data_IF_648487641074
#
_entry.id   IF_648487641074
#
_cell.length_a   1.000
_cell.length_b   1.000
_cell.length_c   1.000
_cell.angle_alpha   90.00
_cell.angle_beta   90.00
_cell.angle_gamma   90.00
#
_symmetry.space_group_name_H-M   'P 1'
#
loop_
_entity.id
_entity.type
_entity.pdbx_description
1 polymer ?
#
# COMPACT_ATOMS: atom_id res chain seq x y z
N UNK A 1 27.73 -0.67 11.51
CA UNK A 1 29.58 0.00 11.10
C UNK A 1 29.01 0.62 9.74
N UNK A 2 29.65 1.38 8.96
CA UNK A 2 29.13 1.97 7.65
C UNK A 2 30.66 1.26 6.88
N UNK A 3 29.95 0.69 5.60
CA UNK A 3 30.94 0.05 4.34
C UNK A 3 31.25 1.36 3.44
N UNK A 4 32.69 1.42 3.03
CA UNK A 4 32.93 1.95 2.37
C UNK A 4 32.61 1.68 0.83
N UNK A 5 32.39 2.63 -0.11
CA UNK A 5 31.68 2.59 -1.44
C UNK A 5 33.00 3.03 -2.14
N UNK A 6 32.99 2.30 -3.16
CA UNK A 6 34.16 2.65 -4.44
C UNK A 6 33.69 3.09 -5.54
N UNK A 7 32.92 4.31 -5.03
CA UNK A 7 32.28 5.39 -6.34
C UNK A 7 32.83 5.67 -7.33
N UNK A 8 32.75 5.39 -8.42
CA UNK A 8 33.57 6.36 -9.24
C UNK A 8 33.12 7.49 -9.67
N UNK A 9 32.15 8.03 -9.76
CA UNK A 9 32.25 9.72 -9.59
C UNK A 9 30.98 10.35 -8.44
N UNK A 10 32.62 10.91 -7.01
CA UNK A 10 31.81 11.28 -6.09
C UNK A 10 30.97 12.51 -5.93
N UNK A 11 31.34 13.62 -6.60
CA UNK A 11 31.00 14.41 -7.00
C UNK A 11 29.44 14.67 -7.61
N UNK A 12 29.00 13.75 -8.75
CA UNK A 12 27.50 13.35 -8.90
C UNK A 12 27.12 12.27 -8.13
N UNK A 13 27.36 11.61 -6.77
CA UNK A 13 26.85 10.85 -6.05
C UNK A 13 25.58 10.98 -5.48
N UNK A 14 24.59 11.11 -5.73
CA UNK A 14 23.22 11.31 -5.26
C UNK A 14 22.21 9.82 -4.56
N UNK A 15 21.89 9.89 -3.74
CA UNK A 15 21.03 9.10 -3.18
C UNK A 15 19.46 9.45 -3.53
N UNK A 16 19.07 8.30 -3.56
CA UNK A 16 17.85 8.04 -3.89
C UNK A 16 17.28 7.79 -2.87
N UNK A 17 15.21 7.25 -3.40
CA UNK A 17 14.36 7.08 -2.52
C UNK A 17 14.93 5.08 -2.61
N UNK A 18 14.32 4.63 -1.18
CA UNK A 18 14.34 3.18 -1.32
C UNK A 18 15.60 2.19 -1.33
N UNK A 19 16.46 2.88 -0.92
CA UNK A 19 17.90 2.86 -0.81
C UNK A 19 18.53 2.55 -2.34
N UNK A 20 18.33 3.09 -3.31
CA UNK A 20 18.58 2.99 -4.59
C UNK A 20 20.12 4.76 -4.49
N UNK A 21 20.66 4.58 -5.17
CA UNK A 21 21.36 5.77 -5.27
C UNK A 21 22.57 5.55 -6.82
N UNK A 22 22.89 6.75 -7.04
CA UNK A 22 23.54 6.84 -8.29
C UNK A 22 24.46 7.88 -8.26
N UNK A 23 25.77 7.50 -9.22
CA UNK A 23 26.48 8.83 -9.81
C UNK A 23 26.54 8.77 -11.29
N UNK A 24 27.18 9.21 -11.71
CA UNK A 24 27.17 9.56 -13.38
C UNK A 24 27.11 8.53 -14.23
N UNK A 25 27.59 7.08 -13.41
CA UNK A 25 28.52 6.36 -14.46
C UNK A 25 27.60 4.85 -13.80
N UNK A 26 27.43 5.08 -12.29
CA UNK A 26 26.95 3.88 -12.09
C UNK A 26 25.84 4.03 -10.78
N UNK A 27 24.91 2.72 -10.80
CA UNK A 27 23.18 2.80 -9.81
C UNK A 27 23.61 1.78 -9.02
N UNK A 28 23.22 2.12 -7.65
CA UNK A 28 23.60 1.26 -6.77
C UNK A 28 22.22 0.96 -6.10
N UNK A 29 22.16 -0.03 -5.46
CA UNK A 29 20.82 -0.91 -4.34
C UNK A 29 21.72 -1.13 -3.03
N UNK A 30 21.27 -0.42 -2.21
CA UNK A 30 22.02 -0.84 -0.95
C UNK A 30 23.19 -0.71 -0.80
N UNK A 31 24.19 -0.17 -1.55
CA UNK A 31 25.80 0.18 -1.75
C UNK A 31 26.13 -1.60 -2.58
N UNK A 32 24.97 -1.90 -3.69
CA UNK A 32 25.57 -3.01 -4.40
C UNK A 32 25.26 -2.44 -5.36
N UNK A 33 26.61 -2.43 -6.40
CA UNK A 33 26.08 -1.99 -8.31
C UNK A 33 25.48 -2.84 -8.84
N UNK A 34 24.37 -2.11 -9.96
CA UNK A 34 23.60 -2.46 -10.49
C UNK A 34 24.10 -2.63 -11.87
N UNK A 35 23.72 -3.54 -12.36
CA UNK A 35 24.14 -3.68 -14.24
C UNK A 35 22.75 -3.02 -14.73
N UNK A 36 23.22 -1.54 -14.73
CA UNK A 36 21.74 -0.94 -15.51
C UNK A 36 22.32 -0.19 -16.68
N UNK A 37 21.50 0.01 -17.91
CA UNK A 37 21.88 0.27 -19.13
C UNK A 37 21.78 2.17 -19.36
N UNK A 38 20.88 2.57 -19.00
CA UNK A 38 20.83 4.21 -18.78
C UNK A 38 21.07 4.74 -17.48
N UNK A 39 22.01 4.94 -17.02
CA UNK A 39 21.91 5.64 -15.53
C UNK A 39 21.70 7.18 -15.58
N UNK A 40 21.73 7.63 -16.81
CA UNK A 40 21.39 9.17 -16.58
C UNK A 40 19.36 9.01 -16.32
N UNK A 41 18.87 8.10 -17.45
CA UNK A 41 17.42 8.01 -16.99
C UNK A 41 17.00 7.85 -16.19
N UNK A 42 18.14 7.23 -15.01
CA UNK A 42 17.46 6.13 -14.04
C UNK A 42 16.96 7.19 -12.70
N UNK A 43 16.11 6.61 -12.45
CA UNK A 43 15.14 6.88 -10.93
C UNK A 43 14.46 6.28 -10.44
N UNK A 44 14.59 6.18 -8.77
CA UNK A 44 13.45 5.71 -8.39
C UNK A 44 11.83 6.02 -8.53
N UNK A 45 11.21 5.14 -8.30
CA UNK A 45 9.95 5.55 -8.37
C UNK A 45 8.77 4.98 -7.56
N UNK A 46 9.20 4.81 -6.32
CA UNK A 46 8.62 4.93 -5.07
C UNK A 46 8.27 3.14 -4.79
N UNK A 47 7.99 2.69 -3.74
CA UNK A 47 7.84 1.33 -3.23
C UNK A 47 8.79 -0.03 -3.44
N UNK A 48 9.89 0.91 -3.73
CA UNK A 48 10.88 -0.31 -4.12
C UNK A 48 11.23 -0.17 -5.60
N UNK A 49 10.32 0.07 -6.34
CA UNK A 49 10.71 0.31 -7.43
C UNK A 49 11.50 1.06 -7.95
N UNK A 50 12.29 1.24 -9.20
CA UNK A 50 13.33 1.60 -10.12
C UNK A 50 12.98 1.72 -11.63
N UNK A 51 13.51 2.42 -12.02
CA UNK A 51 12.99 2.80 -13.43
C UNK A 51 14.45 3.04 -14.31
N UNK A 52 15.16 2.59 -15.37
CA UNK A 52 15.67 3.73 -16.18
C UNK A 52 14.92 3.76 -17.74
N UNK A 53 15.28 3.92 -19.32
CA UNK A 53 14.78 4.07 -20.21
C UNK A 53 14.08 2.59 -20.81
N UNK A 54 15.04 1.92 -20.34
CA UNK A 54 15.09 0.06 -21.05
C UNK A 54 14.37 -0.99 -19.56
N UNK A 55 14.59 -0.53 -18.64
CA UNK A 55 14.45 -1.38 -17.76
C UNK A 55 13.40 -0.79 -16.19
N UNK A 56 13.02 -2.33 -15.72
CA UNK A 56 12.53 -1.89 -14.54
C UNK A 56 13.01 -2.51 -13.08
N UNK A 57 13.32 -2.60 -12.21
CA UNK A 57 14.06 -3.33 -11.04
C UNK A 57 12.78 -3.04 -10.06
N UNK A 58 13.16 -3.74 -9.31
CA UNK A 58 12.70 -3.76 -7.64
C UNK A 58 13.47 -4.06 -6.82
N UNK A 59 13.51 -3.53 -5.83
CA UNK A 59 14.92 -3.70 -4.37
C UNK A 59 15.99 -4.15 -5.30
N UNK A 60 16.50 -3.65 -6.72
CA UNK A 60 18.08 -3.74 -7.58
C UNK A 60 17.61 -5.21 -8.07
N UNK A 61 16.34 -5.70 -7.63
CA UNK A 61 16.33 -7.18 -8.76
C UNK A 61 15.35 -6.48 -10.15
N UNK A 62 16.23 -6.67 -11.15
CA UNK A 62 15.60 -6.02 -13.15
C UNK A 62 14.64 -7.43 -12.92
N UNK A 63 13.28 -6.35 -13.26
CA UNK A 63 11.85 -6.97 -13.26
C UNK A 63 11.75 -7.52 -15.28
N UNK A 64 11.20 -8.85 -15.82
CA UNK A 64 10.43 -8.71 -16.63
C UNK A 64 9.41 -8.28 -17.01
N UNK A 65 9.29 -6.71 -17.47
CA UNK A 65 7.90 -6.21 -17.61
C UNK A 65 7.89 -6.04 -19.80
N UNK A 66 6.42 -6.00 -19.89
CA UNK A 66 6.15 -5.91 -20.61
C UNK A 66 6.97 -4.55 -21.45
N UNK A 67 6.08 -3.20 -20.71
CA UNK A 67 6.29 -1.80 -21.08
C UNK A 67 6.63 -0.94 -20.16
N UNK A 68 7.94 -0.45 -20.27
CA UNK A 68 8.47 0.24 -19.63
C UNK A 68 8.36 1.53 -18.92
N UNK A 69 7.70 2.05 -20.70
CA UNK A 69 7.57 3.50 -20.38
C UNK A 69 5.92 3.91 -20.14
N UNK A 70 5.19 2.76 -19.86
CA UNK A 70 4.45 2.97 -18.77
C UNK A 70 4.23 2.51 -17.52
N UNK A 71 5.13 1.75 -17.11
CA UNK A 71 5.43 0.84 -16.01
C UNK A 71 5.34 2.31 -14.90
N UNK A 72 4.45 2.46 -13.75
CA UNK A 72 4.10 3.36 -12.71
C UNK A 72 4.09 2.70 -11.55
N UNK A 73 4.59 3.01 -10.39
CA UNK A 73 4.54 2.38 -9.01
C UNK A 73 3.07 3.37 -8.58
N UNK A 74 2.43 2.92 -7.36
CA UNK A 74 1.51 3.15 -6.38
C UNK A 74 2.63 2.34 -5.04
N UNK A 75 1.66 3.01 -4.21
CA UNK A 75 1.62 2.57 -2.64
C UNK A 75 1.71 1.50 -2.54
N UNK A 76 2.16 1.01 -1.38
CA UNK A 76 1.92 -0.45 -0.54
C UNK A 76 2.81 -1.64 -1.75
N UNK A 77 3.45 -1.26 -2.54
CA UNK A 77 4.39 -2.62 -3.26
C UNK A 77 3.55 -2.65 -4.61
N UNK A 78 2.51 -2.22 -5.03
CA UNK A 78 1.70 -2.27 -6.29
C UNK A 78 2.25 -1.46 -7.23
N UNK A 79 2.27 -1.95 -8.52
CA UNK A 79 2.58 -1.51 -9.76
C UNK A 79 2.00 -1.79 -10.90
N UNK A 80 2.04 -0.92 -11.98
CA UNK A 80 1.45 -1.63 -13.35
C UNK A 80 2.05 -1.09 -14.67
N UNK A 81 2.50 -2.00 -15.18
CA UNK A 81 2.27 -1.34 -17.03
C UNK A 81 0.95 -1.48 -17.31
N UNK A 82 0.60 -1.04 -18.97
CA UNK A 82 -0.23 -1.40 -20.08
C UNK A 82 -0.48 -2.91 -20.06
N UNK A 83 -0.29 -3.71 -19.57
CA UNK A 83 -0.37 -5.35 -19.68
C UNK A 83 -0.35 -6.10 -18.12
N UNK A 84 0.26 -5.78 -17.24
CA UNK A 84 0.24 -6.46 -16.20
C UNK A 84 0.20 -5.25 -14.69
N UNK A 85 -0.60 -6.15 -13.85
CA UNK A 85 -0.18 -5.29 -12.48
C UNK A 85 1.11 -5.90 -11.41
N UNK A 86 1.50 -5.16 -11.03
CA UNK A 86 2.75 -6.31 -10.37
C UNK A 86 2.25 -5.86 -8.36
N UNK A 87 2.95 -6.85 -7.72
CA UNK A 87 2.84 -6.46 -6.08
C UNK A 87 4.36 -6.69 -5.73
N UNK A 88 4.76 -6.36 -5.54
CA UNK A 88 6.38 -6.45 -5.01
C UNK A 88 7.90 -7.19 -5.62
N UNK A 89 7.33 -6.34 -7.09
CA UNK A 89 7.81 -7.21 -8.09
C UNK A 89 7.55 -8.54 -9.07
N UNK A 90 6.65 -8.99 -8.25
CA UNK A 90 5.90 -10.27 -8.55
C UNK A 90 4.40 -9.61 -9.24
N UNK A 91 4.30 -10.35 -11.02
CA UNK A 91 3.01 -10.36 -11.32
C UNK A 91 1.84 -11.21 -11.03
N UNK A 92 0.85 -10.16 -10.46
CA UNK A 92 -0.33 -10.81 -10.39
C UNK A 92 -1.03 -10.97 -11.28
N UNK A 93 -2.48 -11.83 -11.15
CA UNK A 93 -3.26 -12.27 -12.00
C UNK A 93 -4.44 -11.41 -11.79
N UNK A 94 -4.53 -10.15 -13.02
CA UNK A 94 -5.52 -9.31 -12.56
C UNK A 94 -6.09 -9.26 -13.76
N UNK A 95 -7.52 -9.21 -13.81
CA UNK A 95 -8.40 -9.62 -14.73
C UNK A 95 -8.53 -8.24 -15.70
N UNK A 96 -8.74 -7.15 -15.08
CA UNK A 96 -9.13 -5.73 -15.74
C UNK A 96 -7.76 -4.66 -15.65
N UNK A 97 -6.75 -4.87 -16.23
CA UNK A 97 -5.71 -3.72 -15.95
C UNK A 97 -6.02 -2.13 -16.36
N UNK A 98 -6.78 -2.29 -17.02
CA UNK A 98 -7.17 -0.88 -17.14
C UNK A 98 -8.18 0.01 -16.29
N UNK A 99 -9.12 -0.70 -15.58
CA UNK A 99 -9.66 -0.56 -14.71
C UNK A 99 -9.10 -0.57 -13.14
N UNK A 100 -7.45 -0.89 -12.78
CA UNK A 100 -6.60 -1.50 -12.11
C UNK A 100 -6.25 0.03 -11.30
N UNK A 101 -6.72 0.45 -10.42
CA UNK A 101 -6.09 1.44 -9.15
C UNK A 101 -6.08 0.73 -7.80
N UNK A 102 -5.48 1.34 -7.29
CA UNK A 102 -5.26 1.60 -5.50
C UNK A 102 -6.31 2.63 -5.03
N UNK A 103 -6.18 1.64 -3.44
CA UNK A 103 -7.67 2.33 -2.48
C UNK A 103 -6.91 2.43 -1.37
N UNK A 104 -5.55 2.79 -1.46
CA UNK A 104 -5.03 3.49 0.09
C UNK A 104 -4.59 1.96 0.93
N UNK A 105 -4.03 1.83 2.03
CA UNK A 105 -3.87 1.08 3.04
C UNK A 105 -3.37 -0.28 2.32
N UNK A 106 -2.79 -0.79 1.63
CA UNK A 106 -2.99 -2.04 0.60
C UNK A 106 -4.09 -2.53 0.27
N UNK A 107 -4.97 -1.84 -0.33
CA UNK A 107 -6.36 -2.38 -1.18
C UNK A 107 -5.83 -1.82 -2.41
N UNK A 108 -6.26 -2.93 -3.61
CA UNK A 108 -6.54 -2.54 -4.79
C UNK A 108 -7.75 -2.99 -5.42
N UNK A 109 -8.46 -2.91 -6.41
CA UNK A 109 -9.30 -2.80 -7.39
C UNK A 109 -9.22 -3.07 -8.79
N UNK A 110 -9.95 -4.08 -9.46
CA UNK A 110 -10.51 -3.94 -11.05
C UNK A 110 -11.92 -3.84 -10.84
N UNK A 111 -12.58 -4.02 -12.41
CA UNK A 111 -13.92 -3.82 -12.30
C UNK A 111 -14.60 -4.86 -11.42
N UNK A 112 -13.43 -6.05 -11.45
CA UNK A 112 -14.60 -7.60 -11.32
C UNK A 112 -14.01 -7.95 -10.25
N UNK A 113 -12.80 -7.12 -8.99
CA UNK A 113 -12.40 -7.87 -7.81
C UNK A 113 -11.59 -7.01 -7.31
N UNK A 114 -11.80 -7.14 -5.81
CA UNK A 114 -10.84 -6.35 -4.52
C UNK A 114 -9.44 -7.30 -4.20
N UNK A 115 -8.67 -6.49 -4.43
CA UNK A 115 -7.11 -7.10 -3.69
C UNK A 115 -7.28 -6.54 -2.37
N UNK A 116 -6.54 -7.17 -1.46
CA UNK A 116 -5.79 -6.79 -0.52
C UNK A 116 -4.28 -7.42 -0.60
N UNK A 117 -2.80 -6.30 -0.46
CA UNK A 117 -1.52 -6.76 -0.83
C UNK A 117 -1.71 -7.68 -1.85
N UNK A 118 -2.01 -7.80 -2.71
CA UNK A 118 -2.06 -9.14 -3.76
C UNK A 118 -3.13 -9.63 -3.84
N UNK A 119 -3.39 -10.13 -2.88
CA UNK A 119 -4.50 -11.63 -2.41
C UNK A 119 -6.53 -10.82 -2.63
N UNK A 120 -6.87 -11.91 -3.94
CA UNK A 120 -7.80 -11.61 -4.50
C UNK A 120 -9.07 -11.69 -2.95
N UNK A 121 -9.92 -10.63 -2.70
CA UNK A 121 -10.97 -10.72 -1.32
C UNK A 121 -12.11 -11.50 -2.76
N UNK A 122 -12.93 -11.72 -1.57
CA UNK A 122 -14.05 -12.73 -1.77
C UNK A 122 -15.58 -11.00 -0.93
N UNK A 123 -15.36 -10.29 -2.06
CA UNK A 123 -16.33 -8.61 -1.73
C UNK A 123 -17.76 -8.93 -2.78
N UNK A 124 -18.49 -8.67 -2.20
CA UNK A 124 -19.87 -8.87 -2.68
C UNK A 124 -20.38 -8.04 -4.01
N UNK A 125 -20.04 -6.73 -3.16
CA UNK A 125 -20.43 -5.34 -4.28
C UNK A 125 -18.70 -4.56 -4.40
N UNK A 126 -18.17 -5.24 -5.81
CA UNK A 126 -17.08 -4.98 -6.18
C UNK A 126 -16.62 -3.34 -6.50
N UNK A 127 -18.22 -2.69 -7.20
CA UNK A 127 -18.88 -1.36 -7.30
C UNK A 127 -18.94 -0.33 -6.12
N UNK A 128 -19.02 -0.72 -5.33
CA UNK A 128 -19.49 -0.01 -3.59
C UNK A 128 -17.81 -0.55 -3.45
N UNK A 129 -16.96 -1.00 -3.40
CA UNK A 129 -16.07 -1.20 -2.35
C UNK A 129 -15.06 0.26 -2.50
N UNK A 130 -14.84 0.52 -1.35
CA UNK A 130 -14.13 1.54 -1.17
C UNK A 130 -12.98 1.70 -0.16
N UNK A 131 -11.43 2.07 0.52
CA UNK A 131 -10.63 1.84 0.97
C UNK A 131 -11.29 3.02 2.19
N UNK A 132 -11.00 2.88 3.14
CA UNK A 132 -10.99 3.51 4.02
C UNK A 132 -9.72 4.12 4.92
N UNK A 133 -9.98 5.02 6.26
CA UNK A 133 -8.63 5.17 6.60
C UNK A 133 -8.04 3.93 7.69
N UNK A 134 -6.68 4.34 8.27
CA UNK A 134 -6.62 2.93 9.32
C UNK A 134 -6.92 1.53 8.78
N UNK A 135 -6.71 1.31 7.46
CA UNK A 135 -6.49 -0.11 7.20
C UNK A 135 -8.29 -0.65 6.98
N UNK A 136 -8.88 0.03 7.09
CA UNK A 136 -10.45 -0.53 7.04
C UNK A 136 -10.71 -0.03 5.63
N UNK A 137 -11.63 -0.97 5.09
CA UNK A 137 -12.36 -0.47 3.73
C UNK A 137 -13.96 -1.39 4.02
N UNK A 138 -14.56 -1.16 3.28
CA UNK A 138 -16.00 -1.43 2.94
C UNK A 138 -16.69 -1.58 1.20
N UNK A 139 -17.66 -2.78 1.53
CA UNK A 139 -18.35 -2.24 0.35
C UNK A 139 -20.15 -2.22 0.87
N UNK A 140 -20.86 -2.28 0.05
CA UNK A 140 -22.54 -1.88 0.88
C UNK A 140 -22.99 -2.75 1.78
N UNK A 141 -22.36 -4.21 1.92
CA UNK A 141 -22.47 -5.22 2.57
C UNK A 141 -21.45 -5.39 3.92
N UNK A 142 -20.80 -5.48 3.67
CA UNK A 142 -19.11 -6.04 4.47
C UNK A 142 -18.29 -4.97 4.39
N UNK A 143 -17.87 -5.04 5.79
CA UNK A 143 -16.29 -4.35 6.29
C UNK A 143 -15.22 -5.31 6.42
N UNK A 144 -14.20 -4.22 6.44
CA UNK A 144 -12.90 -5.19 6.41
C UNK A 144 -11.78 -4.56 7.16
N UNK A 145 -11.02 -5.16 7.65
CA UNK A 145 -9.64 -4.48 8.28
C UNK A 145 -8.23 -5.00 7.68
N UNK A 146 -7.41 -4.68 6.77
CA UNK A 146 -6.42 -5.08 5.87
C UNK A 146 -6.86 -6.70 5.61
N UNK A 147 -8.06 -6.69 4.79
CA UNK A 147 -8.52 -7.77 3.90
C UNK A 147 -8.97 -8.95 4.58
N UNK A 148 -9.34 -8.86 6.10
CA UNK A 148 -10.05 -9.50 6.66
C UNK A 148 -11.20 -8.99 7.22
N UNK A 149 -12.38 -9.62 6.80
CA UNK A 149 -13.37 -9.39 7.01
C UNK A 149 -14.39 -9.22 8.30
N UNK A 150 -15.00 -8.13 8.42
CA UNK A 150 -14.94 -7.92 10.18
C UNK A 150 -17.10 -8.28 10.28
N UNK A 151 -17.32 -8.79 11.44
CA UNK A 151 -18.83 -8.76 11.70
C UNK A 151 -19.55 -7.64 12.45
N UNK A 152 -19.38 -6.39 11.46
CA UNK A 152 -20.37 -5.47 12.02
C UNK A 152 -22.01 -5.22 11.16
N UNK A 153 -22.70 -5.11 12.60
CA UNK A 153 -24.01 -5.01 12.17
C UNK A 153 -24.36 -4.44 11.15
N UNK A 154 -24.08 -2.44 11.77
CA UNK A 154 -24.50 -1.71 10.73
C UNK A 154 -23.52 -1.32 9.64
N UNK A 155 -23.12 -1.76 7.96
CA UNK A 155 -22.24 -1.10 7.61
C UNK A 155 -22.45 -0.17 6.91
N UNK A 156 -23.77 0.12 6.58
CA UNK A 156 -23.97 1.97 5.99
C UNK A 156 -23.38 2.98 7.39
N UNK A 157 -23.49 2.83 8.50
CA UNK A 157 -23.08 3.86 9.54
C UNK A 157 -21.95 3.68 9.95
N UNK A 158 -21.11 2.35 9.07
CA UNK A 158 -19.65 2.29 9.66
C UNK A 158 -19.04 3.46 9.03
N UNK A 159 -17.91 4.19 10.33
CA UNK A 159 -16.70 5.04 10.22
C UNK A 159 -15.44 4.23 10.79
N UNK A 160 -14.25 4.47 9.53
CA UNK A 160 -13.44 4.61 10.16
C UNK A 160 -13.05 5.99 10.87
N UNK A 161 -12.21 5.89 12.08
CA UNK A 161 -11.55 6.90 13.29
C UNK A 161 -10.25 7.06 13.06
N UNK A 162 -9.58 7.63 14.15
CA UNK A 162 -8.66 8.11 13.84
C UNK A 162 -8.02 6.70 15.17
N UNK A 163 -6.20 6.30 14.47
CA UNK A 163 -5.95 5.42 15.80
C UNK A 163 -6.14 4.12 16.11
N UNK A 164 -6.69 3.46 14.46
CA UNK A 164 -7.21 2.21 14.49
C UNK A 164 -8.64 1.87 15.08
N UNK A 165 -9.01 3.00 15.37
CA UNK A 165 -10.32 2.94 15.85
C UNK A 165 -11.54 2.75 14.80
N UNK A 166 -12.41 2.51 15.32
CA UNK A 166 -14.26 2.19 14.14
C UNK A 166 -15.57 2.35 14.75
N UNK A 167 -16.37 2.61 14.20
CA UNK A 167 -17.66 2.26 14.52
C UNK A 167 -19.05 2.16 13.77
N UNK A 168 -19.85 1.35 14.06
CA UNK A 168 -20.97 1.46 13.17
C UNK A 168 -22.08 2.15 14.49
N UNK A 169 -23.40 2.28 14.24
CA UNK A 169 -24.34 2.66 15.24
C UNK A 169 -24.45 2.02 16.50
N UNK A 170 -24.13 0.59 16.50
CA UNK A 170 -24.23 -0.32 17.86
C UNK A 170 -22.94 -1.10 18.39
N UNK A 171 -21.73 -0.66 18.04
CA UNK A 171 -20.46 -1.04 18.27
C UNK A 171 -19.06 -0.23 17.91
N UNK A 172 -18.27 -0.50 18.56
CA UNK A 172 -17.18 0.41 18.68
C UNK A 172 -16.19 -0.64 18.19
N UNK A 173 -14.60 -0.54 17.77
CA UNK A 173 -14.16 -1.20 16.97
C UNK A 173 -12.33 -0.96 16.77
N UNK A 174 -11.44 -1.88 17.22
CA UNK A 174 -10.14 -1.40 17.52
C UNK A 174 -9.89 -2.28 16.50
N UNK A 175 -9.06 -1.96 15.40
CA UNK A 175 -8.77 -2.86 14.31
C UNK A 175 -9.25 -3.78 14.07
N UNK A 176 -9.06 -5.09 14.14
CA UNK A 176 -10.00 -6.26 13.98
C UNK A 176 -11.22 -6.81 15.02
N UNK A 177 -10.68 -6.44 16.09
CA UNK A 177 -11.74 -6.33 17.26
C UNK A 177 -12.88 -5.73 17.69
N UNK A 178 -14.39 -5.97 17.67
CA UNK A 178 -14.99 -5.04 18.78
C UNK A 178 -14.76 -4.86 20.68
N UNK A 179 -15.20 -3.66 20.56
CA UNK A 179 -14.68 -3.23 22.20
C UNK A 179 -15.83 -3.52 22.60
N UNK A 180 -15.81 -3.79 23.99
CA UNK A 180 -17.33 -3.16 25.13
C UNK A 180 -17.25 -2.21 25.59
N UNK A 181 -17.90 -1.14 24.63
CA UNK A 181 -18.30 0.40 24.99
C UNK A 181 -19.46 0.15 25.39
N UNK A 182 -19.75 0.95 26.16
CA UNK A 182 -20.93 1.32 27.06
C UNK A 182 -21.61 2.39 26.20
N UNK A 183 -21.37 3.36 25.86
CA UNK A 183 -21.75 4.31 25.26
C UNK A 183 -21.18 4.46 23.47
N UNK A 184 -21.50 4.03 22.48
CA UNK A 184 -20.74 4.17 21.11
C UNK A 184 -21.24 5.74 20.65
N UNK A 185 -22.52 6.26 20.55
CA UNK A 185 -22.51 7.38 20.53
C UNK A 185 -21.94 8.68 21.34
N UNK A 186 -21.45 8.08 22.42
CA UNK A 186 -20.55 9.51 22.95
C UNK A 186 -18.97 8.85 22.65
N UNK A 187 -18.73 7.50 22.46
CA UNK A 187 -17.25 7.37 21.75
C UNK A 187 -16.49 8.10 20.78
N UNK A 188 -15.27 8.67 21.53
CA UNK A 188 -14.20 9.70 20.94
C UNK A 188 -12.78 8.55 20.82
N UNK A 189 -12.66 8.06 19.74
CA UNK A 189 -10.83 8.13 19.61
C UNK A 189 -10.04 9.05 20.03
N UNK A 190 -9.38 9.10 20.58
CA UNK A 190 -8.05 10.04 21.34
C UNK A 190 -6.67 9.13 21.00
N UNK A 191 -5.79 9.98 20.89
CA UNK A 191 -4.22 9.88 20.37
C UNK A 191 -3.26 8.99 21.08
N UNK A 192 -2.49 8.54 20.82
CA UNK A 192 -1.80 7.12 21.48
C UNK A 192 -2.52 5.91 22.29
N UNK A 193 -3.31 5.73 21.51
CA UNK A 193 -3.98 4.16 21.78
C UNK A 193 -5.01 4.71 22.94
N UNK A 194 -5.49 5.76 23.10
CA UNK A 194 -6.63 6.19 24.27
C UNK A 194 -7.79 6.45 23.38
N UNK A 195 -9.18 5.93 24.01
CA UNK A 195 -10.49 6.13 23.68
C UNK A 195 -11.20 6.63 24.71
N UNK A 196 -12.21 7.26 24.72
CA UNK A 196 -13.00 7.37 26.30
C UNK A 196 -14.76 7.58 25.62
N UNK A 197 -15.33 6.93 26.46
CA UNK A 197 -17.18 7.14 26.06
C UNK A 197 -17.55 8.62 27.18
N UNK A 198 -18.77 8.41 27.64
CA UNK A 198 -19.11 9.69 29.03
C UNK A 198 -18.93 8.38 30.35
N UNK A 199 -18.68 7.23 30.35
CA UNK A 199 -18.78 6.32 31.51
C UNK A 199 -17.18 6.09 31.80
N UNK A 200 -16.57 5.85 30.67
CA UNK A 200 -14.80 4.87 30.70
C UNK A 200 -14.30 5.83 29.64
N UNK A 201 -12.63 5.75 30.33
CA UNK A 201 -11.38 5.80 29.61
C UNK A 201 -11.30 4.11 29.34
N UNK A 202 -10.51 3.88 28.19
CA UNK A 202 -10.28 3.06 27.11
C UNK A 202 -8.88 2.98 27.10
N UNK A 203 -7.73 2.02 26.98
CA UNK A 203 -6.43 1.90 26.39
C UNK A 203 -5.67 0.66 25.99
N UNK A 204 -5.92 0.58 25.18
CA UNK A 204 -5.70 -0.08 24.39
C UNK A 204 -3.67 -0.52 23.75
#
# INVERSE_FOLDING_TARGET
>A
MGKKLNVISVSSFQGLDDGYAKDSYTVYYMGTKLDVISVSSFKSIGSGYAKDSYNVYYMGKKLNVISVSSFEAFDSGYAKDSYNVYLTGEKMDVISISSFHTLNNGYAKDSYNVYYMGKKLNVISVSSFQGLDDGYAKDSYNVYYMGKKLDVISVSSFKALSGDYAKDSYNVYYMDKKLDVISVSSFKALDSGYAKDNYNVYYI
#
